data_IF_509435852231
#
_entry.id   IF_509435852231
#
_cell.length_a   1.000
_cell.length_b   1.000
_cell.length_c   1.000
_cell.angle_alpha   90.00
_cell.angle_beta   90.00
_cell.angle_gamma   90.00
#
_symmetry.space_group_name_H-M   'P 1'
#
loop_
_entity.id
_entity.type
_entity.pdbx_description
1 polymer ?
#
# COMPACT_ATOMS: atom_id res chain seq x y z
N UNK A 1 1.69 10.98 22.47
CA UNK A 1 1.13 11.79 23.80
C UNK A 1 2.57 11.03 24.70
N UNK A 2 2.94 11.70 25.53
CA UNK A 2 3.73 10.93 26.71
C UNK A 2 2.91 11.38 27.93
N UNK A 3 2.64 10.15 28.79
CA UNK A 3 1.76 9.84 29.85
C UNK A 3 2.68 9.76 30.84
N UNK A 4 2.63 9.41 32.06
CA UNK A 4 3.19 8.97 33.02
C UNK A 4 2.58 7.56 33.59
N UNK A 5 3.19 6.68 34.23
CA UNK A 5 2.24 5.78 34.97
C UNK A 5 1.46 5.60 35.39
N UNK A 6 1.47 6.52 36.06
CA UNK A 6 0.32 7.20 37.71
C UNK A 6 -1.03 8.06 36.61
N UNK A 7 -0.76 8.26 35.61
CA UNK A 7 -1.74 9.00 34.71
C UNK A 7 -2.64 7.94 34.18
N UNK A 8 -1.74 7.07 33.18
CA UNK A 8 -2.06 6.09 32.44
C UNK A 8 -3.53 5.42 33.63
N UNK A 9 -2.74 4.62 34.65
CA UNK A 9 -3.77 4.21 36.24
C UNK A 9 -4.78 4.63 36.06
N UNK A 10 -4.91 5.88 36.50
CA UNK A 10 -5.95 6.70 36.65
C UNK A 10 -7.03 6.98 35.73
N UNK A 11 -6.26 7.06 34.43
CA UNK A 11 -7.29 7.68 32.99
C UNK A 11 -7.33 6.23 31.80
N UNK A 12 -7.00 5.19 33.05
CA UNK A 12 -7.00 4.01 31.36
C UNK A 12 -8.00 3.85 30.48
N UNK A 13 -9.32 3.87 30.83
CA UNK A 13 -10.31 3.63 29.82
C UNK A 13 -10.04 4.88 28.76
N UNK A 14 -10.15 6.49 29.48
CA UNK A 14 -10.20 7.36 28.65
C UNK A 14 -8.81 7.77 27.71
N UNK A 15 -7.93 6.62 28.33
CA UNK A 15 -6.79 6.72 27.18
C UNK A 15 -6.79 5.47 26.20
N UNK A 16 -7.60 4.27 27.14
CA UNK A 16 -7.73 3.62 25.72
C UNK A 16 -8.95 3.91 24.21
N UNK A 17 -9.58 4.51 24.88
CA UNK A 17 -10.65 4.95 24.00
C UNK A 17 -9.32 6.13 23.09
N UNK A 18 -8.93 6.67 23.11
CA UNK A 18 -7.84 7.88 22.44
C UNK A 18 -7.19 6.79 21.48
N UNK A 19 -6.85 5.47 22.19
CA UNK A 19 -5.81 4.19 20.94
C UNK A 19 -6.58 4.00 20.18
N UNK A 20 -7.77 3.62 20.98
CA UNK A 20 -9.12 2.93 19.33
C UNK A 20 -9.23 4.02 18.50
N UNK A 21 -9.44 5.18 18.48
CA UNK A 21 -9.54 6.21 17.56
C UNK A 21 -8.52 6.38 17.55
N UNK A 22 -7.09 5.93 17.08
CA UNK A 22 -6.08 5.62 16.50
C UNK A 22 -5.08 6.57 16.54
N UNK A 23 -4.91 7.67 18.29
CA UNK A 23 -3.92 8.54 18.83
C UNK A 23 -3.34 7.40 18.99
N UNK A 24 -1.75 7.89 19.35
CA UNK A 24 -0.60 6.73 19.47
C UNK A 24 -0.09 7.67 21.08
N UNK A 25 -0.54 7.00 21.84
CA UNK A 25 -0.11 7.04 23.27
C UNK A 25 1.39 6.14 23.67
N UNK A 26 1.91 7.14 24.43
CA UNK A 26 3.42 6.76 25.32
C UNK A 26 3.55 6.67 26.41
N UNK A 27 3.46 5.46 27.39
CA UNK A 27 3.16 5.72 28.81
C UNK A 27 5.19 5.22 28.76
N UNK A 28 5.41 6.87 30.11
CA UNK A 28 6.53 6.11 30.23
C UNK A 28 6.82 5.90 31.99
N UNK A 29 7.37 4.50 31.90
CA UNK A 29 7.86 4.32 33.36
C UNK A 29 9.37 3.89 34.06
N UNK A 30 9.54 4.49 34.63
CA UNK A 30 10.81 4.65 35.14
C UNK A 30 11.93 4.41 33.80
N UNK A 31 12.19 5.27 33.32
CA UNK A 31 13.28 5.40 32.08
C UNK A 31 12.56 4.33 30.64
N UNK A 32 11.75 3.18 31.10
CA UNK A 32 11.28 2.74 30.07
C UNK A 32 9.83 3.32 29.02
N UNK A 33 9.89 3.61 27.97
CA UNK A 33 9.04 4.10 27.00
C UNK A 33 8.13 2.57 26.46
N UNK A 34 6.46 2.39 26.80
CA UNK A 34 5.71 1.85 26.45
C UNK A 34 4.39 2.26 25.65
N UNK A 35 5.06 2.19 24.20
CA UNK A 35 3.91 2.59 22.85
C UNK A 35 2.64 1.67 22.74
N UNK A 36 1.76 2.19 22.89
CA UNK A 36 0.29 1.89 22.84
C UNK A 36 -0.46 2.30 21.65
N UNK A 37 -0.58 1.22 20.52
CA UNK A 37 -1.46 1.86 18.95
C UNK A 37 -2.09 0.58 18.90
N UNK A 38 -2.94 0.66 18.12
CA UNK A 38 -3.68 -0.07 17.52
C UNK A 38 -3.43 -0.90 16.28
N UNK A 39 -3.49 -1.89 16.11
CA UNK A 39 -2.49 -2.15 14.65
C UNK A 39 -3.07 -1.84 13.32
N UNK A 40 -2.15 -1.01 12.99
CA UNK A 40 -2.95 -1.21 11.30
C UNK A 40 -3.56 -1.51 10.81
N UNK A 41 -5.19 -1.67 10.69
CA UNK A 41 -6.18 -2.04 10.10
C UNK A 41 -5.50 -2.88 8.59
N UNK A 42 -4.85 -4.22 8.50
CA UNK A 42 -4.34 -4.81 7.30
C UNK A 42 -5.41 -4.40 6.20
N UNK A 43 -4.78 -3.99 4.87
CA UNK A 43 -5.53 -3.63 3.97
C UNK A 43 -6.69 -4.97 3.09
N UNK A 44 -7.65 -4.33 3.27
CA UNK A 44 -8.41 -5.73 2.17
C UNK A 44 -7.44 -6.30 0.91
N UNK A 45 -6.51 -4.95 0.13
CA UNK A 45 -5.56 -4.89 -0.80
C UNK A 45 -4.97 -6.10 -0.41
N UNK A 46 -4.33 -6.16 0.42
CA UNK A 46 -2.72 -7.15 1.37
C UNK A 46 -3.31 -8.49 1.45
N UNK A 47 -4.48 -8.88 1.56
CA UNK A 47 -5.39 -10.08 0.43
C UNK A 47 -5.62 -10.71 -0.26
N UNK A 48 -5.42 -9.92 -1.39
CA UNK A 48 -5.83 -10.00 -2.88
C UNK A 48 -4.62 -10.83 -3.33
N UNK A 49 -5.21 -12.41 -3.86
CA UNK A 49 -4.07 -13.13 -4.52
C UNK A 49 -4.38 -12.56 -5.69
N UNK A 50 -2.85 -12.43 -6.13
CA UNK A 50 -2.58 -11.87 -7.54
C UNK A 50 -3.00 -13.51 -8.26
N UNK A 51 -4.09 -13.58 -9.71
CA UNK A 51 -4.53 -13.91 -10.54
C UNK A 51 -3.76 -13.75 -11.82
N UNK A 52 -3.07 -14.91 -11.99
CA UNK A 52 -2.33 -14.62 -13.44
C UNK A 52 -3.55 -14.56 -14.75
N UNK A 53 -4.30 -13.86 -14.75
CA UNK A 53 -5.24 -13.41 -15.89
C UNK A 53 -4.42 -12.54 -16.90
N UNK A 54 -4.95 -12.40 -17.94
CA UNK A 54 -5.07 -11.30 -19.51
C UNK A 54 -6.14 -10.84 -19.55
N UNK A 55 -6.38 -9.67 -19.73
CA UNK A 55 -7.37 -8.46 -19.65
C UNK A 55 -7.75 -8.72 -21.61
N UNK A 56 -7.39 -9.98 -21.63
CA UNK A 56 -7.67 -9.76 -23.41
C UNK A 56 -7.32 -11.45 -23.59
N UNK A 57 -8.14 -11.78 -24.79
CA UNK A 57 -8.00 -13.48 -25.14
C UNK A 57 -6.99 -14.18 -25.54
N UNK A 58 -6.22 -15.45 -24.97
CA UNK A 58 -5.22 -15.41 -25.53
C UNK A 58 -4.08 -15.09 -26.79
N UNK A 59 -5.20 -15.48 -27.65
CA UNK A 59 -5.02 -14.99 -28.97
C UNK A 59 -4.58 -14.01 -29.29
N UNK A 60 -5.26 -12.86 -28.54
CA UNK A 60 -4.97 -11.09 -29.00
C UNK A 60 -3.95 -11.00 -28.46
N UNK A 61 -3.19 -11.33 -27.65
CA UNK A 61 -1.57 -10.45 -26.83
C UNK A 61 -1.02 -10.86 -28.45
N UNK A 62 -0.92 -11.92 -28.79
CA UNK A 62 -0.14 -12.42 -30.59
C UNK A 62 -0.76 -10.88 -31.85
N UNK A 63 -1.78 -10.96 -31.51
CA UNK A 63 -2.50 -9.73 -32.87
C UNK A 63 -1.76 -8.47 -31.95
N UNK A 64 -2.08 -8.01 -31.29
CA UNK A 64 -1.22 -6.96 -31.01
C UNK A 64 -0.20 -6.66 -30.68
N UNK A 65 0.65 -7.59 -30.63
CA UNK A 65 1.76 -7.52 -30.53
C UNK A 65 2.57 -7.70 -31.93
N UNK A 66 1.95 -8.87 -33.14
CA UNK A 66 2.31 -8.08 -34.39
C UNK A 66 1.87 -7.29 -35.01
N UNK A 67 0.92 -6.51 -34.29
CA UNK A 67 0.59 -5.10 -35.43
C UNK A 67 1.70 -3.62 -34.77
N UNK A 68 1.59 -4.11 -33.55
CA UNK A 68 2.93 -3.27 -32.84
C UNK A 68 4.24 -3.36 -33.91
N UNK A 69 4.91 -4.47 -33.75
CA UNK A 69 5.75 -4.19 -34.57
C UNK A 69 5.67 -4.22 -35.69
N UNK A 70 4.64 -4.50 -36.61
CA UNK A 70 4.51 -3.48 -37.91
C UNK A 70 4.31 -2.25 -38.10
N UNK A 71 3.47 -1.71 -36.91
CA UNK A 71 3.79 -0.09 -37.09
C UNK A 71 4.79 0.39 -36.66
N UNK A 72 5.46 -0.16 -35.47
CA UNK A 72 7.70 0.35 -35.47
C UNK A 72 8.21 0.24 -36.71
N UNK A 73 7.89 -0.69 -37.55
CA UNK A 73 8.46 -1.34 -39.12
C UNK A 73 8.10 -0.15 -39.73
N UNK A 74 6.97 0.44 -40.10
CA UNK A 74 6.68 0.95 -40.73
C UNK A 74 7.29 2.87 -40.77
N UNK A 75 6.86 3.13 -39.06
CA UNK A 75 7.86 4.27 -38.52
C UNK A 75 8.50 4.58 -39.00
N UNK A 76 9.87 3.47 -38.93
CA UNK A 76 11.33 3.23 -39.09
C UNK A 76 11.39 3.48 -40.60
N UNK A 77 10.84 2.81 -41.02
CA UNK A 77 11.06 3.24 -42.91
C UNK A 77 10.56 4.32 -43.48
N UNK A 78 9.75 5.56 -42.52
CA UNK A 78 8.81 6.46 -42.98
C UNK A 78 10.30 7.73 -42.41
N UNK A 79 11.31 7.42 -41.12
CA UNK A 79 12.03 8.20 -40.80
C UNK A 79 13.46 7.93 -41.32
N UNK A 80 13.26 6.45 -42.18
CA UNK A 80 14.86 6.40 -42.72
C UNK A 80 14.96 7.10 -44.33
N UNK A 81 13.33 7.30 -45.00
CA UNK A 81 13.29 8.15 -46.16
C UNK A 81 13.07 9.28 -45.91
N UNK A 82 13.25 10.11 -44.49
CA UNK A 82 13.59 11.51 -44.79
C UNK A 82 14.66 11.92 -44.04
N UNK A 83 15.64 10.92 -44.16
CA UNK A 83 16.91 11.20 -44.16
C UNK A 83 17.99 10.64 -45.66
#
# INVERSE_FOLDING_TARGET
MTVTVTDFRKNLFQIMDRVLNGELVEVLHKGNTIRITLPAPQSKLSRIVKRDTLLCAPGELEKARRRLQKEMRDGMEKDWREI
#
